data_IF_900965727587
#
_entry.id   IF_900965727587
#
_cell.length_a   1.000
_cell.length_b   1.000
_cell.length_c   1.000
_cell.angle_alpha   90.00
_cell.angle_beta   90.00
_cell.angle_gamma   90.00
#
_symmetry.space_group_name_H-M   'P 1'
#
loop_
_entity.id
_entity.type
_entity.pdbx_description
1 polymer ?
#
# COMPACT_ATOMS: atom_id res chain seq x y z
N UNK A 1 -4.94 -17.31 -19.18
CA UNK A 1 -3.53 -17.19 -18.43
C UNK A 1 -2.90 -17.09 -16.99
N UNK A 2 -1.99 -18.05 -16.85
CA UNK A 2 -2.07 -18.74 -15.40
C UNK A 2 -1.42 -17.36 -13.96
N UNK A 3 -1.96 -16.10 -14.47
CA UNK A 3 -1.62 -15.27 -13.77
C UNK A 3 -2.38 -14.75 -12.04
N UNK A 4 -1.86 -15.16 -11.05
CA UNK A 4 -2.43 -14.37 -9.53
C UNK A 4 -2.37 -12.78 -9.48
N UNK A 5 -3.23 -12.32 -9.60
CA UNK A 5 -3.33 -10.85 -9.76
C UNK A 5 -3.45 -10.22 -8.34
N UNK A 6 -2.45 -9.89 -7.59
CA UNK A 6 -2.22 -9.64 -6.22
C UNK A 6 -2.36 -7.96 -6.14
N UNK A 7 -2.56 -7.24 -5.12
CA UNK A 7 -2.81 -5.91 -4.40
C UNK A 7 -2.23 -5.78 -3.28
N UNK A 8 -0.86 -5.25 -3.74
CA UNK A 8 -0.18 -5.24 -2.28
C UNK A 8 -0.05 -3.21 -2.36
N UNK A 9 0.57 -3.23 -0.92
CA UNK A 9 0.59 -1.67 -0.02
C UNK A 9 1.85 -2.33 0.92
N UNK A 10 2.60 -0.92 0.97
CA UNK A 10 3.83 -0.81 1.97
C UNK A 10 3.37 0.33 2.60
N UNK A 11 2.86 -0.27 4.69
CA UNK A 11 2.59 0.27 5.22
C UNK A 11 3.42 -0.04 6.64
N UNK A 12 4.48 0.61 5.59
CA UNK A 12 5.82 0.54 7.24
C UNK A 12 5.38 1.16 8.58
N UNK A 13 4.00 1.99 8.55
CA UNK A 13 3.43 2.60 9.64
C UNK A 13 2.94 1.74 10.98
N UNK A 14 3.19 0.52 10.15
CA UNK A 14 2.72 -0.51 11.03
C UNK A 14 4.17 -1.41 11.09
N UNK A 15 5.01 -0.59 11.83
CA UNK A 15 6.34 -1.47 12.16
C UNK A 15 5.97 -2.64 12.68
N UNK A 16 6.12 -4.15 12.73
CA UNK A 16 6.13 -4.96 12.85
C UNK A 16 6.78 -5.50 13.26
N UNK A 17 6.47 -5.49 15.29
CA UNK A 17 7.93 -5.55 15.97
C UNK A 17 8.69 -4.47 16.23
N UNK A 18 7.98 -3.61 16.35
CA UNK A 18 8.17 -2.22 17.40
C UNK A 18 8.01 -2.90 19.22
N UNK A 19 8.93 -2.40 20.09
CA UNK A 19 8.84 -3.41 20.92
C UNK A 19 8.78 -2.23 21.88
N UNK A 20 8.04 -2.33 22.99
CA UNK A 20 8.21 -0.73 24.44
C UNK A 20 7.81 -1.70 25.62
N UNK A 21 8.41 -1.08 26.94
CA UNK A 21 8.38 -1.47 28.20
C UNK A 21 6.88 -1.73 28.37
N UNK A 22 6.52 -2.61 29.08
CA UNK A 22 5.16 -3.33 29.42
C UNK A 22 5.11 -2.54 30.81
N UNK A 23 3.98 -1.28 30.46
CA UNK A 23 3.40 -0.97 31.80
C UNK A 23 3.20 -1.47 32.74
N UNK A 24 2.88 -2.75 32.95
CA UNK A 24 2.01 -3.26 33.72
C UNK A 24 3.08 -4.99 34.37
N UNK A 25 4.67 -5.21 33.77
CA UNK A 25 5.60 -5.66 34.66
C UNK A 25 6.16 -5.29 35.58
N UNK A 26 6.06 -5.93 36.73
CA UNK A 26 6.63 -5.55 38.30
C UNK A 26 6.69 -6.86 38.81
N UNK A 27 7.10 -6.72 40.03
CA UNK A 27 7.64 -7.98 41.00
C UNK A 27 6.57 -8.80 41.34
N UNK A 28 5.33 -8.32 41.83
CA UNK A 28 3.68 -8.52 41.65
C UNK A 28 3.16 -9.33 40.06
N UNK A 29 3.62 -9.19 39.20
CA UNK A 29 3.22 -9.59 38.12
C UNK A 29 3.75 -10.91 37.49
N UNK A 30 4.12 -11.83 38.17
CA UNK A 30 5.38 -12.96 37.78
C UNK A 30 4.86 -13.40 35.96
N UNK A 31 3.68 -13.36 35.68
CA UNK A 31 3.03 -13.82 34.39
C UNK A 31 3.38 -13.03 33.08
N UNK A 32 3.61 -11.26 33.60
CA UNK A 32 3.36 -10.79 32.52
C UNK A 32 5.21 -10.57 31.94
N UNK A 33 5.75 -10.31 30.65
CA UNK A 33 6.87 -9.98 30.34
C UNK A 33 7.24 -8.35 30.08
N UNK A 34 8.51 -8.29 30.56
CA UNK A 34 9.21 -6.44 30.30
C UNK A 34 8.84 -5.87 29.23
N UNK A 35 8.48 -6.49 27.85
CA UNK A 35 8.72 -5.85 26.93
C UNK A 35 7.30 -6.59 26.25
N UNK A 36 6.50 -5.62 25.46
CA UNK A 36 5.18 -6.05 24.48
C UNK A 36 5.45 -5.47 23.30
N UNK A 37 5.21 -6.11 22.38
CA UNK A 37 4.48 -5.82 20.82
C UNK A 37 3.59 -4.46 21.04
N UNK A 38 4.30 -3.49 20.21
CA UNK A 38 2.90 -2.08 20.30
C UNK A 38 3.25 -1.70 18.83
N UNK A 39 2.71 -0.74 18.21
CA UNK A 39 2.30 -0.43 17.41
C UNK A 39 3.68 0.80 17.02
N UNK A 40 4.58 0.72 16.59
CA UNK A 40 5.45 1.98 16.39
C UNK A 40 4.76 2.96 15.73
N UNK A 41 6.03 4.34 15.86
CA UNK A 41 5.61 5.43 14.93
C UNK A 41 5.44 5.25 13.72
N UNK A 42 4.42 6.15 12.63
CA UNK A 42 4.35 6.09 11.23
C UNK A 42 5.57 6.62 10.78
N UNK A 43 5.64 5.86 9.81
CA UNK A 43 6.66 6.60 9.07
C UNK A 43 6.21 7.58 7.94
N UNK A 44 5.69 8.48 8.26
CA UNK A 44 5.39 10.13 7.58
C UNK A 44 5.53 11.44 7.87
N UNK A 45 5.73 12.01 6.69
CA UNK A 45 6.51 13.53 7.20
C UNK A 45 4.84 14.47 6.16
N UNK A 46 4.65 15.62 7.42
CA UNK A 46 4.11 16.96 6.79
C UNK A 46 4.19 16.96 5.21
N UNK A 47 3.34 16.80 5.02
CA UNK A 47 3.35 17.88 3.14
C UNK A 47 2.95 18.98 2.94
N UNK A 48 3.80 19.85 3.10
CA UNK A 48 3.34 20.99 2.95
C UNK A 48 3.50 21.46 1.54
N UNK A 49 2.66 21.93 0.98
CA UNK A 49 3.02 22.99 -0.73
C UNK A 49 3.42 24.01 -0.44
N UNK A 50 3.57 24.51 -1.69
CA UNK A 50 4.49 25.60 -2.40
C UNK A 50 3.75 26.99 -1.72
N UNK A 51 2.87 27.13 -1.47
CA UNK A 51 2.17 28.18 -0.28
C UNK A 51 2.68 28.23 1.16
N UNK A 52 3.16 27.14 1.62
CA UNK A 52 3.73 26.69 2.88
C UNK A 52 2.72 25.95 3.59
N UNK A 53 1.29 25.92 3.12
CA UNK A 53 0.17 25.16 3.87
C UNK A 53 0.63 23.51 3.81
N UNK A 54 0.24 23.13 5.23
CA UNK A 54 0.58 21.82 5.37
C UNK A 54 -1.17 21.08 4.64
N UNK A 55 -1.07 20.28 3.77
CA UNK A 55 -2.02 19.40 2.82
C UNK A 55 -2.33 18.21 3.00
N UNK A 56 -1.38 17.67 4.37
CA UNK A 56 -1.75 16.66 5.01
C UNK A 56 -0.35 15.61 5.81
N UNK A 57 -0.18 14.58 5.46
CA UNK A 57 0.99 14.03 5.55
C UNK A 57 1.11 12.71 4.19
N UNK A 58 2.72 12.81 4.15
CA UNK A 58 3.25 11.58 3.09
C UNK A 58 3.88 10.55 3.60
N UNK A 59 3.71 9.74 2.99
CA UNK A 59 4.34 8.50 3.53
C UNK A 59 6.34 9.02 2.93
N UNK A 60 7.38 8.75 3.94
CA UNK A 60 8.73 8.80 4.12
C UNK A 60 8.94 7.70 4.15
N UNK A 61 9.04 7.07 2.78
CA UNK A 61 9.60 5.91 1.81
C UNK A 61 9.42 6.24 0.35
N UNK A 62 10.49 5.44 -0.24
CA UNK A 62 10.36 5.65 -1.91
C UNK A 62 9.45 5.24 -2.54
N UNK A 63 7.91 5.66 -3.24
CA UNK A 63 6.84 5.04 -3.68
C UNK A 63 7.83 4.61 -4.77
N UNK A 64 6.06 3.07 -5.37
CA UNK A 64 5.07 3.59 -5.03
C UNK A 64 4.93 2.93 -3.61
N UNK A 65 3.60 3.18 -3.12
CA UNK A 65 3.51 3.07 -1.66
C UNK A 65 1.90 1.65 -2.02
N UNK A 66 1.35 1.62 -3.11
CA UNK A 66 0.19 0.37 -3.34
C UNK A 66 0.65 0.33 -4.81
N UNK A 67 0.52 -1.08 -5.36
CA UNK A 67 0.78 -1.38 -6.62
C UNK A 67 -0.54 -3.07 -6.95
N UNK A 68 -0.36 -3.32 -8.25
CA UNK A 68 -1.35 -4.08 -8.47
C UNK A 68 0.12 -5.52 -9.32
N UNK A 69 0.04 -6.46 -9.00
CA UNK A 69 1.14 -7.16 -9.35
C UNK A 69 0.19 -8.58 -9.90
N UNK A 70 1.40 -8.97 -10.85
CA UNK A 70 0.61 -10.02 -11.61
C UNK A 70 1.81 -11.31 -11.22
N UNK A 71 1.52 -12.28 -10.77
CA UNK A 71 2.56 -13.42 -10.23
C UNK A 71 1.74 -14.18 -11.05
N UNK A 72 3.26 -14.85 -12.20
CA UNK A 72 2.75 -16.14 -12.96
C UNK A 72 2.67 -17.29 -11.70
N UNK A 73 1.64 -18.27 -12.22
CA UNK A 73 1.42 -19.44 -10.78
C UNK A 73 2.18 -20.46 -11.04
N UNK A 74 3.10 -20.59 -12.70
CA UNK A 74 3.93 -21.47 -12.47
C UNK A 74 5.31 -21.30 -11.92
N UNK A 75 5.82 -20.38 -12.86
CA UNK A 75 7.08 -20.41 -12.65
C UNK A 75 7.61 -19.39 -10.37
N UNK A 76 6.17 -18.59 -10.06
CA UNK A 76 6.51 -18.03 -9.05
C UNK A 76 6.85 -16.19 -9.33
N UNK A 77 7.59 -16.11 -10.85
CA UNK A 77 7.83 -14.60 -11.20
C UNK A 77 6.83 -14.05 -11.22
N UNK A 78 7.01 -12.91 -10.91
CA UNK A 78 6.19 -11.72 -10.98
C UNK A 78 6.57 -10.92 -12.82
N UNK A 79 4.99 -11.64 -13.33
CA UNK A 79 4.87 -11.05 -14.65
C UNK A 79 4.89 -9.78 -15.16
N UNK A 80 4.64 -8.66 -14.25
CA UNK A 80 4.32 -7.03 -14.46
C UNK A 80 3.67 -6.81 -13.12
N UNK A 81 4.17 -5.42 -12.78
CA UNK A 81 3.94 -4.70 -11.54
C UNK A 81 3.79 -3.35 -12.46
N UNK A 82 2.53 -2.74 -11.51
CA UNK A 82 2.34 -1.27 -12.24
C UNK A 82 1.60 -0.32 -10.25
N UNK A 83 2.63 0.63 -10.25
CA UNK A 83 1.57 1.57 -9.37
C UNK A 83 -0.44 1.64 -9.02
N UNK A 84 -0.38 1.42 -8.13
CA UNK A 84 -2.16 1.19 -7.61
C UNK A 84 -2.35 2.32 -7.18
N UNK A 85 -3.27 3.27 -8.00
CA UNK A 85 -4.12 4.49 -7.90
C UNK A 85 -2.95 6.21 -7.28
N UNK A 86 -3.10 6.97 -7.21
CA UNK A 86 -2.59 8.44 -7.61
C UNK A 86 -2.89 9.50 -5.81
N UNK A 87 -2.16 9.96 -6.36
CA UNK A 87 -2.23 10.94 -4.86
C UNK A 87 -2.46 12.35 -5.18
N UNK A 88 -3.47 13.06 -5.79
CA UNK A 88 -4.15 14.46 -6.55
C UNK A 88 -3.72 15.53 -5.86
N UNK A 89 -2.69 15.55 -4.68
CA UNK A 89 -2.49 16.76 -3.71
C UNK A 89 -0.82 16.87 -4.37
N UNK A 90 -0.49 16.00 -5.15
CA UNK A 90 0.77 16.08 -5.58
C UNK A 90 1.07 16.64 -6.85
N UNK A 91 1.67 17.40 -7.41
CA UNK A 91 2.46 17.53 -8.92
C UNK A 91 1.78 16.58 -9.63
N UNK A 92 0.87 17.34 -10.94
CA UNK A 92 0.40 16.18 -11.73
C UNK A 92 1.68 15.17 -12.50
N UNK A 93 2.79 15.62 -12.65
CA UNK A 93 3.71 14.67 -13.12
C UNK A 93 4.29 13.57 -12.52
N UNK A 94 3.65 14.17 -10.82
CA UNK A 94 4.47 13.20 -9.72
C UNK A 94 3.00 12.17 -8.98
N UNK A 95 1.76 12.40 -9.74
CA UNK A 95 1.06 12.31 -8.93
C UNK A 95 0.65 10.57 -8.72
N UNK A 96 1.40 9.63 -9.89
CA UNK A 96 1.22 7.76 -9.80
C UNK A 96 2.32 6.78 -9.04
N UNK A 97 1.76 7.16 -7.55
CA UNK A 97 2.83 7.13 -6.75
C UNK A 97 1.99 5.84 -5.51
N UNK A 98 1.26 5.43 -6.13
CA UNK A 98 0.57 4.20 -5.25
C UNK A 98 -0.50 4.83 -4.06
N UNK A 99 -1.80 4.37 -4.07
CA UNK A 99 -2.77 5.30 -3.22
C UNK A 99 -3.39 3.99 -2.53
N UNK A 100 -3.08 4.01 -1.19
CA UNK A 100 -3.63 2.71 -0.73
C UNK A 100 -4.98 2.80 -0.28
N UNK A 101 -5.83 1.20 -0.05
CA UNK A 101 -6.64 0.94 -0.35
C UNK A 101 -6.96 -0.24 -0.06
N UNK A 102 -8.59 -0.90 0.56
CA UNK A 102 -8.44 -2.53 0.79
C UNK A 102 -9.05 -2.82 -0.20
N UNK A 103 -9.24 -3.99 -0.65
CA UNK A 103 -9.46 -4.64 -1.59
C UNK A 103 -8.95 -5.94 -2.75
N UNK A 104 -9.31 -7.15 -3.48
CA UNK A 104 -8.98 -7.44 -4.11
C UNK A 104 -9.01 -7.24 -5.74
N UNK A 105 -8.59 -7.30 -6.93
CA UNK A 105 -9.23 -7.48 -7.95
C UNK A 105 -9.84 -8.52 -8.57
N UNK A 106 -10.42 -7.84 -8.94
CA UNK A 106 -11.48 -8.75 -9.56
C UNK A 106 -11.22 -9.33 -11.32
N UNK A 107 -10.71 -10.65 -11.77
CA UNK A 107 -10.27 -10.71 -13.13
C UNK A 107 -11.75 -11.56 -14.07
N UNK A 108 -11.46 -11.17 -15.12
CA UNK A 108 -12.68 -11.56 -16.06
C UNK A 108 -12.08 -12.50 -17.32
N UNK A 109 -12.89 -13.20 -18.11
CA UNK A 109 -12.51 -14.11 -19.07
C UNK A 109 -12.03 -13.22 -20.48
N UNK A 110 -12.63 -11.99 -20.46
CA UNK A 110 -12.07 -11.19 -21.54
C UNK A 110 -10.67 -10.60 -21.28
N UNK A 111 -9.73 -10.94 -20.42
CA UNK A 111 -8.44 -10.20 -20.13
C UNK A 111 -8.47 -8.78 -19.44
N UNK A 112 -9.56 -8.98 -19.14
CA UNK A 112 -9.58 -7.46 -18.09
C UNK A 112 -9.47 -8.13 -16.52
N UNK A 113 -8.77 -7.17 -15.64
CA UNK A 113 -8.65 -7.09 -14.11
C UNK A 113 -9.44 -5.42 -14.12
N UNK A 114 -9.97 -5.60 -12.75
CA UNK A 114 -11.14 -4.50 -12.23
C UNK A 114 -10.59 -4.55 -11.15
N UNK A 115 -10.40 -3.07 -10.68
CA UNK A 115 -9.88 -2.93 -8.93
C UNK A 115 -10.03 -1.73 -8.62
N UNK A 116 -10.57 -1.42 -7.56
CA UNK A 116 -11.52 0.26 -6.97
C UNK A 116 -10.31 0.07 -5.60
N UNK A 117 -9.56 -0.55 -5.04
CA UNK A 117 -9.02 -0.82 -3.70
C UNK A 117 -7.99 0.68 -3.60
N UNK A 118 -8.26 1.83 -3.54
CA UNK A 118 -7.25 2.93 -3.65
C UNK A 118 -8.20 4.25 -2.71
N UNK A 119 -8.05 4.96 -1.82
CA UNK A 119 -8.81 6.35 -1.96
C UNK A 119 -9.11 7.15 -2.97
N UNK A 120 -8.09 7.10 -3.66
CA UNK A 120 -8.46 8.10 -5.10
C UNK A 120 -9.91 7.98 -5.60
N UNK A 121 -10.30 7.41 -5.09
CA UNK A 121 -12.31 7.19 -5.53
C UNK A 121 -12.61 6.93 -6.64
N UNK A 122 -11.37 6.20 -7.37
CA UNK A 122 -11.19 5.70 -9.11
C UNK A 122 -11.54 3.97 -8.72
N UNK A 123 -12.44 3.57 -9.59
CA UNK A 123 -12.75 2.19 -10.35
C UNK A 123 -11.72 1.90 -11.62
N UNK A 124 -11.19 1.17 -11.73
CA UNK A 124 -9.80 0.89 -12.68
C UNK A 124 -10.65 -0.13 -13.46
N UNK A 125 -9.75 -0.70 -15.02
CA UNK A 125 -9.70 -1.71 -15.40
C UNK A 125 -8.32 -2.11 -16.61
N UNK A 126 -7.53 -2.78 -16.08
CA UNK A 126 -6.01 -3.18 -16.70
C UNK A 126 -6.53 -4.55 -17.38
N UNK A 127 -5.58 -4.14 -18.53
CA UNK A 127 -4.83 -5.35 -19.41
C UNK A 127 -4.39 -6.11 -18.17
N UNK A 128 -4.74 -7.55 -18.04
CA UNK A 128 -4.27 -8.93 -17.22
C UNK A 128 -3.25 -9.41 -17.71
N UNK A 129 -2.90 -9.20 -18.86
CA UNK A 129 -1.42 -9.84 -19.41
C UNK A 129 -0.52 -8.61 -19.25
N UNK A 130 -0.23 -7.62 -19.40
CA UNK A 130 0.13 -6.51 -19.80
C UNK A 130 0.38 -5.85 -18.08
N UNK A 131 -0.72 -5.26 -17.84
CA UNK A 131 -0.47 -4.53 -16.53
C UNK A 131 -1.10 -3.04 -17.16
N UNK A 132 -1.36 -2.71 -18.31
CA UNK A 132 -1.54 -1.51 -18.83
C UNK A 132 -2.87 -0.86 -18.51
N UNK A 133 -3.04 -0.07 -17.87
CA UNK A 133 -4.61 0.95 -17.84
C UNK A 133 -5.56 1.45 -18.46
N UNK A 134 -6.53 0.79 -19.29
CA UNK A 134 -7.04 1.17 -20.18
C UNK A 134 -8.20 1.88 -19.85
N UNK A 135 -8.33 2.23 -18.51
CA UNK A 135 -9.69 3.53 -18.38
C UNK A 135 -9.56 3.24 -16.80
N UNK A 136 -9.80 4.86 -15.98
CA UNK A 136 -10.09 4.71 -14.80
C UNK A 136 -11.12 6.07 -14.52
#
# INVERSE_FOLDING_TARGET
LGYMLVNTRDRPGLLTGWMDENPNYGADTPDHVAYIRVSGPPFVAPYIDDSGEQRGFLRCFKPPWAELLAVDVQSGEIAWEVPLGIEERLPENKQRVGNHGVGGPMVTAGGLTFIGATRDRRFRAFDTRTGEELWS
#
